data_IF_535522700325
#
_entry.id   IF_535522700325
#
_cell.length_a   1.000
_cell.length_b   1.000
_cell.length_c   1.000
_cell.angle_alpha   90.00
_cell.angle_beta   90.00
_cell.angle_gamma   90.00
#
_symmetry.space_group_name_H-M   'P 1'
#
loop_
_entity.id
_entity.type
_entity.pdbx_description
1 polymer ?
#
# COMPACT_ATOMS: atom_id res chain seq x y z
N UNK A 1 6.56 37.91 8.53
CA UNK A 1 8.18 37.71 7.96
C UNK A 1 7.91 36.19 7.11
N UNK A 2 7.89 36.34 5.69
CA UNK A 2 7.70 34.68 4.95
C UNK A 2 8.98 33.95 5.78
N UNK A 3 8.41 32.72 5.58
CA UNK A 3 9.44 31.40 5.62
C UNK A 3 10.54 31.83 4.69
N UNK A 4 11.82 31.56 4.93
CA UNK A 4 12.81 31.48 3.70
C UNK A 4 13.20 30.67 3.36
N UNK A 5 12.78 29.40 3.90
CA UNK A 5 13.34 28.13 3.01
C UNK A 5 12.16 27.19 3.60
N UNK A 6 12.00 26.09 2.70
CA UNK A 6 10.68 25.07 3.22
C UNK A 6 10.82 24.73 4.45
N UNK A 7 11.78 24.85 4.84
CA UNK A 7 12.60 23.90 5.92
C UNK A 7 11.58 24.74 7.56
N UNK A 8 11.84 25.89 6.98
CA UNK A 8 11.00 27.06 7.97
C UNK A 8 9.12 26.41 8.12
N UNK A 9 8.48 26.00 7.33
CA UNK A 9 7.86 25.95 7.79
C UNK A 9 7.17 24.72 8.95
N UNK A 10 6.30 25.59 10.04
CA UNK A 10 6.04 24.57 10.79
C UNK A 10 5.25 23.42 10.29
N UNK A 11 5.67 22.62 11.63
CA UNK A 11 5.45 20.86 11.39
C UNK A 11 4.22 20.69 11.36
N UNK A 12 2.47 21.23 11.42
CA UNK A 12 1.75 21.15 11.16
C UNK A 12 1.53 21.51 9.38
N UNK A 13 2.04 22.67 9.18
CA UNK A 13 1.71 22.72 7.50
C UNK A 13 2.64 21.98 6.60
N UNK A 14 3.87 21.32 7.48
CA UNK A 14 4.30 19.98 6.84
C UNK A 14 3.51 18.86 6.91
N UNK A 15 2.63 18.27 8.07
CA UNK A 15 2.32 17.33 7.82
C UNK A 15 1.20 17.24 6.94
N UNK A 16 0.19 18.41 7.07
CA UNK A 16 -0.82 18.63 5.65
C UNK A 16 -0.13 18.60 4.58
N UNK A 17 1.34 18.96 3.99
CA UNK A 17 1.31 18.99 2.85
C UNK A 17 1.69 17.39 2.74
N UNK A 18 2.15 16.67 3.29
CA UNK A 18 2.49 15.11 3.29
C UNK A 18 1.51 14.44 3.08
N UNK A 19 0.14 15.03 3.73
CA UNK A 19 -1.16 14.15 3.72
C UNK A 19 -1.43 14.49 2.16
N UNK A 20 -1.22 15.66 1.85
CA UNK A 20 -2.00 16.13 0.09
C UNK A 20 -0.79 15.24 -1.23
N UNK A 21 0.01 15.69 -0.60
CA UNK A 21 1.27 14.21 -1.54
C UNK A 21 1.09 13.23 -1.21
N UNK A 22 0.57 12.58 -0.14
CA UNK A 22 0.24 11.17 -0.06
C UNK A 22 -1.17 10.56 -1.13
N UNK A 23 -2.15 11.50 -1.04
CA UNK A 23 -3.67 11.88 -1.51
C UNK A 23 -3.53 12.11 -3.16
N UNK A 24 -2.55 13.17 -3.80
CA UNK A 24 -1.77 13.12 -4.95
C UNK A 24 -1.35 11.96 -5.64
N UNK A 25 -0.50 11.64 -4.68
CA UNK A 25 0.99 10.01 -5.49
C UNK A 25 1.28 9.24 -4.51
N UNK A 26 0.14 8.36 -4.14
CA UNK A 26 0.74 7.16 -3.43
C UNK A 26 1.51 6.16 -4.46
N UNK A 27 2.51 5.62 -3.91
CA UNK A 27 2.76 4.27 -3.97
C UNK A 27 1.83 3.04 -4.56
N UNK A 28 2.09 2.93 -5.98
CA UNK A 28 1.30 2.54 -6.95
C UNK A 28 2.12 0.83 -7.71
N UNK A 29 2.14 -0.78 -7.72
CA UNK A 29 2.33 -1.42 -8.13
C UNK A 29 1.58 -1.86 -9.82
N UNK A 30 2.77 -1.37 -10.84
CA UNK A 30 1.88 -1.65 -12.16
C UNK A 30 2.70 -3.04 -12.46
N UNK A 31 1.74 -3.92 -13.26
CA UNK A 31 2.39 -4.48 -14.40
C UNK A 31 2.43 -4.36 -15.42
N UNK A 32 3.57 -4.54 -15.87
CA UNK A 32 4.12 -4.17 -16.85
C UNK A 32 4.68 -5.41 -17.73
N UNK A 33 3.76 -5.46 -19.09
CA UNK A 33 3.90 -6.56 -19.84
C UNK A 33 5.13 -6.54 -21.05
N UNK A 34 6.05 -7.55 -20.68
CA UNK A 34 7.33 -7.77 -21.52
C UNK A 34 7.29 -8.94 -22.18
N UNK A 35 7.54 -9.21 -23.64
CA UNK A 35 6.92 -10.38 -24.57
C UNK A 35 8.11 -11.54 -23.61
N UNK A 36 8.64 -11.64 -22.94
CA UNK A 36 9.57 -12.75 -22.27
C UNK A 36 9.49 -12.53 -20.79
N UNK A 37 8.92 -11.55 -19.81
CA UNK A 37 8.96 -11.50 -18.48
C UNK A 37 7.36 -10.70 -18.31
N UNK A 38 6.86 -11.59 -16.79
CA UNK A 38 5.83 -10.50 -16.01
C UNK A 38 6.66 -9.96 -15.36
N UNK A 39 6.94 -8.42 -15.18
CA UNK A 39 7.57 -7.83 -14.46
C UNK A 39 6.54 -6.77 -13.70
N UNK A 40 7.18 -6.53 -12.81
CA UNK A 40 6.49 -5.51 -11.74
C UNK A 40 6.95 -3.98 -11.48
N UNK A 41 6.56 -3.12 -12.10
CA UNK A 41 7.03 -1.79 -11.82
C UNK A 41 6.59 -1.22 -10.39
N UNK A 42 7.58 -0.70 -9.86
CA UNK A 42 6.53 0.39 -8.49
C UNK A 42 6.91 1.53 -8.91
N UNK A 43 5.83 2.39 -8.42
CA UNK A 43 6.22 3.56 -8.07
C UNK A 43 6.24 4.20 -7.13
N UNK A 44 7.25 4.87 -6.41
CA UNK A 44 7.31 4.93 -5.29
C UNK A 44 6.41 6.25 -4.48
N UNK A 45 5.47 7.06 -5.06
CA UNK A 45 4.80 7.76 -4.95
C UNK A 45 5.63 9.19 -3.98
N UNK A 46 4.69 9.67 -2.78
CA UNK A 46 5.23 10.29 -1.59
C UNK A 46 6.25 9.97 -1.50
N UNK A 47 6.80 8.62 -1.11
CA UNK A 47 8.37 8.56 -0.35
C UNK A 47 10.08 9.32 -0.51
N UNK A 48 9.68 9.33 -1.40
CA UNK A 48 11.30 10.52 -1.63
C UNK A 48 11.07 11.49 -1.14
N UNK A 49 9.56 12.10 -0.61
CA UNK A 49 9.82 13.25 0.62
C UNK A 49 10.55 13.19 1.60
N UNK A 50 10.32 11.87 2.10
CA UNK A 50 10.95 11.40 3.26
C UNK A 50 12.71 11.48 3.29
N UNK A 51 12.95 11.77 2.02
CA UNK A 51 14.73 11.90 1.91
C UNK A 51 14.97 13.03 1.44
N UNK A 52 14.38 14.58 1.16
CA UNK A 52 14.47 16.16 1.20
C UNK A 52 15.60 16.38 1.93
N UNK A 53 15.11 16.18 3.36
CA UNK A 53 15.95 16.61 4.59
C UNK A 53 15.64 15.66 6.10
N UNK A 54 16.73 16.07 6.75
CA UNK A 54 16.55 14.97 8.10
C UNK A 54 14.91 15.23 8.88
N UNK A 55 14.60 16.42 8.72
CA UNK A 55 13.36 17.06 9.51
C UNK A 55 12.12 16.40 8.63
N UNK A 56 11.84 16.66 7.20
CA UNK A 56 11.07 16.19 6.68
C UNK A 56 10.77 14.33 6.91
N UNK A 57 12.26 13.78 7.08
CA UNK A 57 12.94 12.16 7.38
C UNK A 57 11.44 12.13 8.55
N UNK A 58 11.97 12.88 9.46
CA UNK A 58 11.85 13.09 10.85
C UNK A 58 10.29 12.48 11.35
N UNK A 59 9.48 13.46 10.62
CA UNK A 59 8.08 13.99 10.55
C UNK A 59 7.46 12.85 10.00
N UNK A 60 7.78 12.52 8.64
CA UNK A 60 6.96 11.44 7.26
C UNK A 60 7.50 9.66 8.41
N UNK A 61 8.78 9.34 8.89
CA UNK A 61 8.69 8.48 9.91
C UNK A 61 7.64 8.13 11.20
N UNK A 62 8.12 9.05 11.88
CA UNK A 62 7.72 9.11 13.35
C UNK A 62 6.55 9.46 13.42
N UNK A 63 5.96 10.40 13.54
CA UNK A 63 5.05 11.56 13.36
C UNK A 63 3.38 11.40 12.39
N UNK A 64 3.97 10.78 11.27
CA UNK A 64 3.13 10.13 9.82
C UNK A 64 2.72 8.46 10.02
N UNK A 65 2.65 7.33 10.68
CA UNK A 65 2.30 6.16 11.17
C UNK A 65 1.01 5.85 10.18
N UNK A 66 0.10 6.66 9.73
CA UNK A 66 -0.83 6.52 8.92
C UNK A 66 -0.42 6.56 7.23
N UNK A 67 0.60 6.81 6.67
CA UNK A 67 1.01 7.18 5.78
C UNK A 67 1.24 6.09 5.68
N UNK A 68 2.49 5.31 6.30
CA UNK A 68 2.58 3.92 5.59
C UNK A 68 1.70 2.74 6.08
N UNK A 69 0.60 3.02 6.89
CA UNK A 69 -0.16 2.31 6.73
C UNK A 69 -1.02 2.06 5.46
N UNK A 70 -1.01 2.86 4.97
CA UNK A 70 -1.93 3.08 3.82
C UNK A 70 -1.38 2.39 2.35
N UNK A 71 -0.17 2.11 2.79
CA UNK A 71 0.30 1.25 1.23
C UNK A 71 1.12 0.18 1.81
N UNK A 72 1.07 -0.63 2.65
CA UNK A 72 1.47 -2.35 2.87
C UNK A 72 1.34 -3.13 2.13
N UNK A 73 0.17 -2.65 0.73
CA UNK A 73 0.44 -3.94 -0.25
C UNK A 73 1.10 -3.21 -1.68
N UNK A 74 1.38 -1.67 -1.21
CA UNK A 74 2.02 -1.46 -2.86
C UNK A 74 3.32 -1.82 -3.28
N UNK A 75 4.21 -1.90 -1.93
CA UNK A 75 5.73 -2.11 -2.27
C UNK A 75 6.16 -3.64 -1.20
N UNK A 76 5.48 -5.04 -1.85
CA UNK A 76 6.13 -6.06 -0.99
C UNK A 76 6.86 -6.53 -0.72
N UNK A 77 8.18 -6.12 -1.69
CA UNK A 77 9.53 -6.50 -1.20
C UNK A 77 10.03 -5.17 -0.27
N UNK A 78 9.31 -4.18 0.04
CA UNK A 78 9.83 -3.89 1.77
C UNK A 78 9.16 -3.35 2.42
N UNK A 79 7.67 -4.60 2.74
CA UNK A 79 6.90 -4.82 3.77
C UNK A 79 7.26 -4.60 5.30
N UNK A 80 8.06 -5.07 5.76
CA UNK A 80 8.62 -4.97 6.81
C UNK A 80 8.93 -3.69 7.24
N UNK A 81 9.10 -2.87 6.64
CA UNK A 81 9.86 -1.74 6.64
C UNK A 81 8.72 -0.45 6.93
N UNK A 82 7.82 -0.80 5.74
CA UNK A 82 6.27 -0.04 5.76
C UNK A 82 5.33 -0.55 6.53
N UNK A 83 5.43 -2.36 7.28
CA UNK A 83 4.70 -2.35 8.25
C UNK A 83 5.13 -2.13 10.41
N UNK A 84 6.59 -1.74 9.90
CA UNK A 84 7.35 -1.02 10.88
C UNK A 84 6.77 0.32 11.05
N UNK A 85 6.78 1.22 10.42
CA UNK A 85 6.32 2.43 10.08
C UNK A 85 5.46 2.96 10.27
N UNK A 86 4.43 1.86 9.83
CA UNK A 86 2.72 1.63 9.89
C UNK A 86 2.63 1.44 11.61
N UNK A 87 2.96 1.19 12.65
CA UNK A 87 3.41 0.70 13.90
C UNK A 87 2.02 0.38 14.14
N UNK A 88 0.64 0.68 14.84
CA UNK A 88 -0.35 -0.02 15.37
C UNK A 88 -1.62 0.56 14.27
N UNK A 89 -1.07 1.98 13.43
CA UNK A 89 -2.39 2.66 12.53
C UNK A 89 -3.00 1.40 11.89
N UNK A 90 -3.76 1.52 11.67
CA UNK A 90 -5.06 0.86 10.70
C UNK A 90 -4.75 0.55 9.54
N UNK A 91 -4.68 -0.07 9.11
CA UNK A 91 -3.90 -0.11 7.61
C UNK A 91 -5.36 -0.27 6.53
N UNK A 92 -5.11 0.32 5.50
CA UNK A 92 -5.55 -0.14 4.00
C UNK A 92 -4.69 -1.38 3.31
N UNK A 93 -5.17 -2.65 3.13
CA UNK A 93 -5.15 -3.55 2.72
C UNK A 93 -5.59 -3.75 1.31
N UNK A 94 -5.00 -3.25 -0.04
CA UNK A 94 -5.22 -2.84 -1.10
C UNK A 94 -4.57 -4.38 -2.25
N UNK A 95 -5.42 -5.40 -2.37
CA UNK A 95 -4.83 -6.04 -3.49
C UNK A 95 -4.75 -6.47 -4.89
N UNK A 96 -5.71 -5.49 -4.94
CA UNK A 96 -5.89 -4.76 -6.58
C UNK A 96 -4.74 -4.56 -7.35
N UNK A 97 -4.57 -5.14 -8.41
CA UNK A 97 -3.11 -4.58 -9.57
C UNK A 97 -4.29 -4.02 -10.56
N UNK A 98 -3.97 -2.82 -11.16
CA UNK A 98 -4.37 -2.12 -12.09
C UNK A 98 -4.14 -2.73 -13.47
N UNK A 99 -5.30 -3.65 -13.90
CA UNK A 99 -5.18 -4.33 -15.50
C UNK A 99 -5.81 -4.04 -16.48
N UNK A 100 -5.98 -2.58 -16.33
CA UNK A 100 -6.95 -1.59 -17.21
C UNK A 100 -6.75 -1.47 -18.80
N UNK A 101 -5.98 -1.93 -19.23
CA UNK A 101 -4.99 -2.07 -20.54
C UNK A 101 -5.24 -3.75 -20.98
N UNK A 102 -5.40 -4.94 -20.44
CA UNK A 102 -4.75 -6.10 -20.71
C UNK A 102 -5.65 -7.38 -20.44
N UNK A 103 -7.16 -7.22 -20.26
CA UNK A 103 -8.25 -8.61 -19.79
C UNK A 103 -8.18 -9.66 -20.58
N UNK A 104 -7.49 -9.87 -21.83
CA UNK A 104 -7.39 -10.77 -22.67
C UNK A 104 -6.12 -12.24 -22.95
N UNK A 105 -5.55 -11.39 -21.75
CA UNK A 105 -3.92 -12.37 -21.77
C UNK A 105 -3.51 -12.26 -20.10
N UNK A 106 -4.14 -12.35 -19.44
CA UNK A 106 -3.43 -11.93 -17.60
C UNK A 106 -2.89 -13.35 -17.13
N UNK A 107 -1.25 -13.31 -17.67
CA UNK A 107 -0.31 -14.07 -17.06
C UNK A 107 0.24 -12.79 -15.72
N UNK A 108 -0.20 -13.28 -14.40
CA UNK A 108 0.17 -12.64 -13.60
C UNK A 108 1.39 -12.76 -13.11
N UNK A 109 2.24 -12.04 -12.28
CA UNK A 109 3.46 -12.69 -11.85
C UNK A 109 3.29 -13.44 -10.17
N UNK A 110 3.00 -14.58 -9.88
CA UNK A 110 2.78 -15.22 -8.88
C UNK A 110 3.50 -15.19 -7.86
N UNK A 111 4.44 -14.91 -7.74
CA UNK A 111 5.50 -14.20 -6.74
C UNK A 111 5.08 -12.72 -6.26
N UNK A 112 4.80 -12.11 -6.82
CA UNK A 112 3.90 -10.98 -6.53
C UNK A 112 2.59 -10.87 -5.86
N UNK A 113 2.04 -11.40 -6.79
CA UNK A 113 0.52 -11.95 -6.07
C UNK A 113 0.21 -12.55 -4.75
N UNK A 114 1.30 -13.46 -4.44
CA UNK A 114 1.52 -14.22 -3.53
C UNK A 114 2.39 -13.42 -1.90
N UNK A 115 2.56 -12.49 -2.09
CA UNK A 115 3.44 -11.62 -1.65
C UNK A 115 2.55 -10.56 -1.03
N UNK A 116 1.32 -10.07 -1.98
CA UNK A 116 0.45 -9.16 -1.77
C UNK A 116 -0.59 -9.81 -0.76
N UNK A 117 -0.95 -11.11 -0.87
CA UNK A 117 -1.51 -11.82 -0.28
C UNK A 117 -1.15 -11.84 0.85
N UNK A 118 0.16 -12.80 1.48
CA UNK A 118 0.98 -12.64 2.27
C UNK A 118 0.89 -11.71 3.55
N UNK A 119 1.00 -10.62 2.72
CA UNK A 119 0.70 -9.59 3.71
C UNK A 119 -0.72 -8.51 3.83
N UNK A 120 -1.73 -8.76 3.39
CA UNK A 120 -3.28 -8.47 3.37
C UNK A 120 -3.42 -10.02 4.47
N UNK A 121 -3.28 -10.97 4.19
CA UNK A 121 -4.05 -11.76 5.29
C UNK A 121 -3.11 -11.68 6.72
N UNK A 122 -1.73 -12.08 6.52
CA UNK A 122 -1.21 -11.32 8.35
C UNK A 122 -1.68 -10.35 8.43
N UNK A 123 -1.78 -9.38 8.31
CA UNK A 123 -2.56 -8.04 8.86
C UNK A 123 -4.09 -8.06 8.74
N UNK A 124 -5.32 -8.85 8.27
CA UNK A 124 -6.41 -8.59 8.39
C UNK A 124 -6.79 -7.95 9.73
N UNK A 125 -6.46 -8.93 10.62
CA UNK A 125 -7.16 -7.60 12.07
C UNK A 125 -7.05 -6.12 11.99
N UNK A 126 -6.20 -5.64 11.35
CA UNK A 126 -5.51 -4.69 11.80
C UNK A 126 -6.23 -3.74 10.18
N UNK A 127 -7.11 -4.63 9.54
CA UNK A 127 -7.63 -4.08 8.63
C UNK A 127 -8.63 -2.74 8.50
N UNK A 128 -8.72 -1.51 8.01
CA UNK A 128 -9.08 -0.48 8.11
C UNK A 128 -10.39 -0.69 6.70
N UNK A 129 -9.32 -0.65 5.72
CA UNK A 129 -9.67 -0.58 4.59
C UNK A 129 -9.20 -2.15 3.68
N UNK A 130 -10.29 -3.16 3.08
CA UNK A 130 -9.72 -4.49 2.14
C UNK A 130 -10.42 -4.12 0.85
N UNK A 131 -9.73 -4.43 0.19
CA UNK A 131 -9.70 -4.36 -1.39
C UNK A 131 -9.27 -5.94 -2.38
N UNK A 132 -9.79 -6.00 -2.50
CA UNK A 132 -9.82 -7.49 -2.44
C UNK A 132 -9.96 -8.31 -4.16
N UNK A 133 -9.65 -8.36 -4.83
CA UNK A 133 -9.70 -9.18 -6.34
C UNK A 133 -9.40 -10.31 -6.69
N UNK A 134 -10.87 -11.26 -6.75
CA UNK A 134 -11.19 -12.61 -6.86
C UNK A 134 -10.73 -12.91 -7.84
N UNK A 135 -9.73 -12.43 -8.97
CA UNK A 135 -9.40 -13.13 -9.94
C UNK A 135 -7.63 -13.16 -9.80
N UNK A 136 -7.79 -13.08 -8.42
CA UNK A 136 -6.31 -13.87 -7.67
C UNK A 136 -6.59 -15.11 -7.10
N UNK A 137 -7.63 -15.73 -7.12
CA UNK A 137 -8.29 -17.17 -6.83
C UNK A 137 -7.60 -18.16 -7.55
N UNK A 138 -7.17 -17.93 -9.33
CA UNK A 138 -6.48 -19.03 -9.54
C UNK A 138 -5.42 -19.49 -9.36
N UNK A 139 -4.79 -17.92 -8.57
CA UNK A 139 -3.51 -17.84 -8.08
C UNK A 139 -3.01 -18.29 -6.74
N UNK A 140 -4.11 -18.48 -5.95
CA UNK A 140 -4.29 -18.77 -4.22
C UNK A 140 -5.41 -19.28 -4.21
N UNK A 141 -5.26 -21.25 -3.97
CA UNK A 141 -6.61 -21.50 -3.47
C UNK A 141 -7.47 -20.77 -3.02
N UNK A 142 -8.43 -20.71 -3.47
CA UNK A 142 -9.37 -19.65 -3.03
C UNK A 142 -9.70 -19.69 -1.57
N UNK A 143 -9.83 -20.76 -1.02
CA UNK A 143 -10.28 -20.97 0.89
C UNK A 143 -9.37 -20.41 1.33
N UNK A 144 -8.23 -20.18 1.11
CA UNK A 144 -7.54 -19.03 2.03
C UNK A 144 -8.00 -17.43 2.67
N UNK A 145 -8.23 -17.28 1.35
CA UNK A 145 -9.34 -15.65 1.68
C UNK A 145 -10.50 -15.86 2.26
N UNK A 146 -10.98 -16.78 2.13
CA UNK A 146 -12.69 -17.05 2.54
C UNK A 146 -12.09 -17.62 3.75
N UNK A 147 -11.38 -18.16 3.60
CA UNK A 147 -10.75 -18.62 5.36
C UNK A 147 -10.70 -17.72 6.35
N UNK A 148 -9.59 -16.94 5.78
CA UNK A 148 -9.53 -15.64 6.66
C UNK A 148 -10.22 -14.09 7.21
N UNK A 149 -11.38 -14.12 6.09
CA UNK A 149 -12.28 -13.56 5.86
C UNK A 149 -13.27 -13.78 7.09
N UNK A 150 -13.98 -15.42 6.81
CA UNK A 150 -14.97 -16.21 7.87
C UNK A 150 -13.99 -15.85 9.32
N UNK A 151 -12.96 -16.48 9.75
CA UNK A 151 -12.67 -16.89 10.91
C UNK A 151 -11.82 -15.69 11.67
N UNK A 152 -11.62 -14.56 11.12
CA UNK A 152 -10.64 -13.29 11.57
C UNK A 152 -12.10 -12.50 11.94
N UNK A 153 -12.23 -11.94 12.77
CA UNK A 153 -12.73 -10.57 13.74
C UNK A 153 -11.88 -9.59 13.14
N UNK A 154 -12.36 -8.51 12.13
CA UNK A 154 -11.86 -7.08 11.82
C UNK A 154 -12.69 -5.86 12.60
N UNK A 155 -12.62 -5.51 13.40
CA UNK A 155 -13.38 -4.61 14.52
C UNK A 155 -12.96 -3.01 13.68
N UNK A 156 -11.72 -3.11 12.84
CA UNK A 156 -11.41 -1.79 12.34
C UNK A 156 -11.61 -1.45 11.36
N UNK A 157 -12.79 -2.74 10.59
CA UNK A 157 -12.72 -2.35 9.29
C UNK A 157 -14.20 -1.55 9.24
N UNK A 158 -14.02 -0.39 8.31
CA UNK A 158 -15.02 0.18 7.75
C UNK A 158 -15.56 0.36 6.30
N UNK A 159 -14.30 -0.19 5.34
CA UNK A 159 -14.58 -0.25 4.05
C UNK A 159 -14.08 -1.19 3.32
N UNK A 160 -14.32 -2.19 2.55
CA UNK A 160 -14.71 -3.30 1.85
C UNK A 160 -14.95 -3.48 0.31
N UNK A 161 -13.90 -3.69 -0.26
CA UNK A 161 -14.35 -3.88 -1.76
C UNK A 161 -13.48 -4.88 -2.43
N UNK A 162 -14.57 -6.01 -3.04
CA UNK A 162 -14.61 -7.24 -3.48
C UNK A 162 -14.92 -7.45 -5.44
N UNK A 163 -13.95 -7.31 -6.06
CA UNK A 163 -14.01 -6.95 -7.25
C UNK A 163 -14.00 -8.95 -7.73
N UNK A 164 -15.31 -9.42 -8.32
CA UNK A 164 -15.76 -10.08 -8.80
C UNK A 164 -15.69 -10.23 -10.64
#
# INVERSE_FOLDING_TARGET
>A
MFPRDISDLEGDILYEIFMIAAALDPPQARMLRNRSTNSVKIHLGWIPLSHVCKAWRYIMIHDMPILWAGIPCAIPAARDVVLSRAREAPLVLDTMIEHRKYARERKVNKKFVLALCTIAIGNIRRARRLSYDAFLDDVMLATSWYQAMNDTEMPLLVDLHLCM
#
